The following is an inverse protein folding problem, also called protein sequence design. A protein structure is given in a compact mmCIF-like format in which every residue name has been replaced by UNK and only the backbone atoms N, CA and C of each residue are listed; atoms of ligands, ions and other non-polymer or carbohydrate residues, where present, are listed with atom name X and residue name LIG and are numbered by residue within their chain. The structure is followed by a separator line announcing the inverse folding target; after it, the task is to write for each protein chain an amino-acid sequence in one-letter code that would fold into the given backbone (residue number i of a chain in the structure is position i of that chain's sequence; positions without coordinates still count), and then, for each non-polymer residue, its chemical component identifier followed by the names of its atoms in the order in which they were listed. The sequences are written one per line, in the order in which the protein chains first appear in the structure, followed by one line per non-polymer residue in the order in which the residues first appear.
data_IF_132373682524
#
_entry.id   IF_132373682524
#
_cell.length_a   1.000
_cell.length_b   1.000
_cell.length_c   1.000
_cell.angle_alpha   90.00
_cell.angle_beta   90.00
_cell.angle_gamma   90.00
#
_symmetry.space_group_name_H-M   'P 1'
#
loop_
_entity.id
_entity.type
_entity.pdbx_description
1 polymer ?
#
# COMPACT_ATOMS: atom_id res chain seq x y z
N UNK A 1 11.10 8.25 -4.25
CA UNK A 1 12.08 7.53 -4.07
C UNK A 1 12.90 8.23 -2.59
N UNK A 2 13.39 8.12 -1.48
CA UNK A 2 13.48 8.65 -0.36
C UNK A 2 14.78 8.84 -0.90
N UNK A 3 15.18 10.25 -0.49
CA UNK A 3 16.70 10.71 -0.12
C UNK A 3 18.20 9.96 0.45
N UNK A 4 17.11 9.47 1.46
CA UNK A 4 18.12 8.32 2.68
C UNK A 4 18.09 7.21 1.48
N UNK A 5 17.09 6.52 1.24
CA UNK A 5 17.34 5.49 0.01
C UNK A 5 18.27 5.82 -0.83
N UNK A 6 18.15 6.52 -1.65
CA UNK A 6 19.13 6.84 -2.74
C UNK A 6 20.68 7.22 -1.99
N UNK A 7 20.86 7.28 -1.00
CA UNK A 7 22.14 8.07 -0.03
C UNK A 7 22.88 6.57 -0.34
N UNK A 8 22.02 5.67 0.63
CA UNK A 8 22.24 4.08 1.27
C UNK A 8 22.96 3.02 -0.63
N UNK A 9 21.69 3.87 -1.12
CA UNK A 9 21.72 2.80 -2.57
C UNK A 9 23.23 3.03 -3.43
N UNK A 10 23.65 4.42 -3.16
CA UNK A 10 25.11 5.11 -3.86
C UNK A 10 25.65 4.76 -2.77
N UNK A 11 26.06 4.19 -1.63
CA UNK A 11 27.24 4.12 -0.87
C UNK A 11 27.78 2.43 -0.74
N UNK A 12 26.38 2.03 -1.38
CA UNK A 12 26.45 0.06 -1.32
C UNK A 12 27.33 -0.18 -2.71
N UNK A 13 26.67 1.29 -3.67
CA UNK A 13 27.48 0.34 -5.19
C UNK A 13 29.25 1.12 -4.54
N UNK A 14 29.12 2.44 -3.93
CA UNK A 14 30.91 3.00 -4.25
C UNK A 14 31.42 1.50 -3.38
N UNK A 15 31.21 1.12 -1.90
CA UNK A 15 31.65 -0.24 -0.93
C UNK A 15 31.99 -1.49 -1.94
N UNK A 16 30.93 -1.97 -3.00
CA UNK A 16 31.21 -2.59 -3.81
C UNK A 16 32.03 -2.75 -5.14
N UNK A 17 32.41 -1.59 -5.59
CA UNK A 17 33.18 -1.24 -6.61
C UNK A 17 34.43 -1.28 -6.22
N UNK A 18 34.71 -0.74 -4.58
CA UNK A 18 36.06 -0.78 -3.94
C UNK A 18 36.70 -2.05 -3.96
N UNK A 19 36.15 -3.33 -4.09
CA UNK A 19 36.66 -5.03 -3.93
C UNK A 19 36.80 -5.40 -5.31
N UNK A 20 36.38 -4.64 -6.03
CA UNK A 20 36.98 -5.72 -7.27
C UNK A 20 35.87 -6.53 -8.27
N UNK A 21 35.05 -7.18 -7.07
CA UNK A 21 33.66 -8.14 -7.57
C UNK A 21 32.60 -7.21 -7.13
N UNK A 22 32.27 -6.93 -8.49
CA UNK A 22 31.04 -5.94 -8.01
C UNK A 22 29.99 -7.12 -8.81
N UNK A 23 29.19 -7.97 -8.23
CA UNK A 23 27.84 -8.30 -7.78
C UNK A 23 26.73 -7.47 -8.04
N UNK A 24 26.17 -7.36 -9.16
CA UNK A 24 24.47 -6.52 -9.06
C UNK A 24 23.39 -7.30 -8.03
N UNK A 25 23.68 -8.53 -8.14
CA UNK A 25 22.71 -9.23 -6.94
C UNK A 25 23.12 -9.47 -5.69
N UNK A 26 24.56 -9.08 -5.26
CA UNK A 26 24.75 -9.01 -4.11
C UNK A 26 23.94 -7.50 -3.36
N UNK A 27 24.03 -6.20 -4.48
CA UNK A 27 23.29 -5.40 -3.73
C UNK A 27 22.17 -5.64 -4.20
N UNK A 28 21.25 -5.87 -4.57
CA UNK A 28 20.07 -6.29 -4.64
C UNK A 28 19.28 -6.89 -3.04
N UNK A 29 20.48 -8.06 -2.77
CA UNK A 29 20.04 -8.96 -1.65
C UNK A 29 20.33 -7.77 -0.61
N UNK A 30 21.25 -6.85 -0.42
CA UNK A 30 21.89 -6.26 1.25
C UNK A 30 20.31 -5.02 0.72
N UNK A 31 19.76 -4.89 -0.15
CA UNK A 31 18.73 -3.66 -0.29
C UNK A 31 17.40 -3.95 -0.19
N UNK A 32 17.04 -5.80 -0.51
CA UNK A 32 16.10 -6.09 -0.15
C UNK A 32 15.74 -7.01 1.21
N UNK A 33 16.52 -7.88 1.28
CA UNK A 33 16.75 -8.65 2.86
C UNK A 33 17.30 -7.42 3.97
N UNK A 34 18.53 -6.92 3.69
CA UNK A 34 19.17 -6.33 5.29
C UNK A 34 18.93 -4.92 4.90
N UNK A 35 18.63 -4.05 4.35
CA UNK A 35 18.35 -2.49 4.77
C UNK A 35 16.59 -2.36 5.14
N UNK A 36 16.76 -1.82 6.22
CA UNK A 36 15.79 -1.49 7.66
C UNK A 36 15.23 -0.38 7.11
N UNK A 37 15.74 0.28 6.18
CA UNK A 37 15.39 1.36 5.49
C UNK A 37 14.35 0.99 4.25
N UNK A 38 14.92 0.25 3.32
CA UNK A 38 14.34 -0.27 2.32
C UNK A 38 12.42 -1.36 3.12
N UNK A 39 13.10 -1.89 4.15
CA UNK A 39 11.55 -2.02 4.79
C UNK A 39 10.74 -1.38 5.00
N UNK A 40 11.26 0.00 5.83
CA UNK A 40 10.61 0.69 6.49
C UNK A 40 9.60 1.74 5.48
N UNK A 41 10.59 1.71 3.83
CA UNK A 41 9.78 2.18 3.15
C UNK A 41 8.84 1.46 2.42
N UNK A 42 8.52 -0.01 2.11
CA UNK A 42 7.89 -0.70 2.27
C UNK A 42 6.86 -0.71 3.01
N UNK A 43 6.66 -0.67 4.19
CA UNK A 43 5.87 -0.64 4.94
C UNK A 43 4.68 0.53 5.13
N UNK A 44 5.76 1.42 4.83
CA UNK A 44 4.76 3.13 4.48
C UNK A 44 4.10 2.85 3.41
N UNK A 45 4.67 2.24 2.13
CA UNK A 45 3.86 2.08 0.93
C UNK A 45 2.78 1.16 1.27
N UNK A 46 2.44 -0.17 1.85
CA UNK A 46 1.38 -0.73 1.96
C UNK A 46 0.63 0.13 3.07
N UNK A 47 0.96 0.77 4.13
CA UNK A 47 0.35 1.88 4.71
C UNK A 47 -0.58 2.92 3.79
N UNK A 48 -0.37 3.59 3.04
CA UNK A 48 -0.59 4.27 1.84
C UNK A 48 -1.74 3.61 1.35
N UNK A 49 -1.50 2.44 0.63
CA UNK A 49 -2.59 1.48 -0.17
C UNK A 49 -3.60 1.18 0.64
N UNK A 50 -3.36 0.66 1.73
CA UNK A 50 -4.77 0.36 2.84
C UNK A 50 -5.43 1.55 3.14
N UNK A 51 -4.59 2.81 3.17
CA UNK A 51 -5.92 3.87 3.03
C UNK A 51 -6.17 4.81 1.60
N UNK A 52 -5.94 4.02 0.74
CA UNK A 52 -5.98 4.70 -1.00
C UNK A 52 -7.50 5.08 -1.06
N UNK A 53 -8.45 3.57 -0.62
CA UNK A 53 -10.01 3.86 -1.13
C UNK A 53 -10.32 5.24 -0.18
N UNK A 54 -9.91 5.12 1.23
CA UNK A 54 -10.28 6.39 2.16
C UNK A 54 -10.22 7.30 1.38
N UNK A 55 -8.92 7.94 0.94
CA UNK A 55 -8.38 8.68 0.45
C UNK A 55 -8.88 9.25 -0.45
N UNK A 56 -9.22 8.14 -1.53
CA UNK A 56 -10.56 8.78 -2.56
C UNK A 56 -11.69 8.96 -2.15
N UNK A 57 -12.32 8.39 -1.12
CA UNK A 57 -13.52 8.77 -0.46
C UNK A 57 -14.22 10.53 -0.23
N UNK A 58 -12.40 10.67 0.45
CA UNK A 58 -12.73 11.74 0.98
C UNK A 58 -12.44 12.61 -0.28
N UNK A 59 -11.55 12.83 -1.47
CA UNK A 59 -11.21 13.55 -2.15
C UNK A 59 -12.76 13.82 -2.77
N UNK A 60 -13.44 12.31 -3.06
CA UNK A 60 -14.93 13.05 -3.43
C UNK A 60 -15.44 13.76 -2.98
N UNK A 61 -15.78 13.59 -1.18
CA UNK A 61 -16.37 14.79 -0.88
C UNK A 61 -15.97 16.11 -0.51
N UNK A 62 -14.32 16.28 -0.78
CA UNK A 62 -14.04 17.75 -0.99
C UNK A 62 -14.30 18.29 -2.14
N UNK A 63 -14.29 17.46 -3.27
CA UNK A 63 -15.07 17.85 -4.86
C UNK A 63 -16.79 18.05 -4.51
N UNK A 64 -17.11 18.34 -3.35
CA UNK A 64 -18.64 18.74 -3.79
C UNK A 64 -18.35 20.25 -3.31
N UNK A 65 -16.80 20.75 -2.73
CA UNK A 65 -16.77 21.95 -2.25
C UNK A 65 -16.41 22.96 -3.84
N UNK A 66 -17.12 24.05 -4.06
CA UNK A 66 -16.27 25.08 -5.38
C UNK A 66 -15.22 25.31 -5.37
N UNK A 67 -14.74 25.78 -3.93
CA UNK A 67 -13.20 26.44 -3.59
C UNK A 67 -12.31 25.21 -3.99
N UNK A 68 -12.53 23.84 -3.13
CA UNK A 68 -11.31 22.93 -3.41
C UNK A 68 -11.26 22.94 -5.42
N UNK A 69 -12.62 22.83 -5.49
CA UNK A 69 -12.42 22.13 -7.13
C UNK A 69 -11.46 23.30 -7.69
N UNK A 70 -11.61 25.20 -7.66
CA UNK A 70 -11.31 25.90 -8.29
C UNK A 70 -9.80 25.67 -7.99
N UNK A 71 -9.25 25.47 -6.34
CA UNK A 71 -8.18 25.17 -6.60
C UNK A 71 -7.33 24.36 -7.33
N UNK A 72 -8.60 22.66 -7.20
CA UNK A 72 -7.44 21.92 -7.90
C UNK A 72 -7.48 22.21 -9.50
N UNK A 73 -8.30 22.69 -9.96
CA UNK A 73 -7.66 23.10 -11.48
C UNK A 73 -6.69 24.40 -11.36
N UNK A 74 -6.62 24.95 -10.45
CA UNK A 74 -5.44 25.80 -10.59
C UNK A 74 -3.74 25.29 -10.55
N UNK A 75 -4.11 24.25 -9.31
CA UNK A 75 -2.76 23.35 -9.36
C UNK A 75 -2.75 22.36 -10.78
N UNK A 76 -3.86 22.08 -11.08
CA UNK A 76 -3.35 20.96 -12.50
C UNK A 76 -2.82 21.90 -13.85
N UNK A 77 -2.77 23.05 -13.34
CA UNK A 77 -2.39 24.00 -14.81
C UNK A 77 -0.71 24.07 -14.42
N UNK A 78 -0.21 23.70 -13.55
CA UNK A 78 1.50 23.57 -12.96
C UNK A 78 2.25 22.89 -13.48
N UNK A 79 2.90 23.08 -14.48
CA UNK A 79 3.82 22.29 -15.76
C UNK A 79 4.17 21.09 -14.54
N UNK A 80 4.92 21.13 -13.46
CA UNK A 80 5.20 20.08 -12.41
C UNK A 80 4.48 19.18 -12.44
N UNK A 81 2.88 19.25 -12.75
CA UNK A 81 2.06 17.79 -12.83
C UNK A 81 2.25 17.58 -13.62
N UNK A 82 2.68 17.70 -15.10
CA UNK A 82 2.38 17.19 -16.34
C UNK A 82 0.96 16.94 -16.70
N UNK A 83 -0.16 17.34 -16.57
CA UNK A 83 -1.09 17.04 -16.77
C UNK A 83 -1.74 16.05 -16.35
N UNK A 84 -1.35 15.43 -15.03
CA UNK A 84 -1.81 14.24 -14.49
C UNK A 84 -2.90 15.42 -13.51
N UNK A 85 -3.94 14.53 -13.27
CA UNK A 85 -4.69 14.49 -12.62
C UNK A 85 -4.58 14.53 -11.06
N UNK A 86 -5.54 14.67 -10.19
CA UNK A 86 -4.63 14.32 -8.72
C UNK A 86 -4.99 13.11 -7.90
N UNK A 87 -5.80 12.41 -8.70
CA UNK A 87 -6.05 10.77 -8.89
C UNK A 87 -5.06 9.92 -9.51
N UNK A 88 -4.55 10.48 -10.39
CA UNK A 88 -3.30 9.66 -11.09
C UNK A 88 -2.27 9.94 -10.33
N UNK A 89 -1.79 11.55 -9.30
CA UNK A 89 -0.96 11.34 -8.77
C UNK A 89 -1.00 10.37 -7.57
N UNK A 90 -2.30 9.95 -6.78
CA UNK A 90 -2.88 9.41 -5.80
C UNK A 90 -2.67 7.80 -6.35
N UNK A 91 -2.89 7.04 -6.99
CA UNK A 91 -2.89 5.66 -7.65
C UNK A 91 -0.79 5.66 -7.64
N UNK A 92 -0.25 6.46 -8.26
CA UNK A 92 1.23 6.18 -8.43
C UNK A 92 1.74 5.70 -7.41
N UNK A 93 1.91 5.74 -5.73
CA UNK A 93 2.00 5.08 -5.05
C UNK A 93 2.06 3.50 -4.60
N UNK A 94 0.29 3.17 -5.32
CA UNK A 94 -0.13 1.75 -5.20
C UNK A 94 0.57 0.69 -6.69
N UNK A 95 0.43 1.86 -7.95
CA UNK A 95 1.28 1.05 -9.27
C UNK A 95 2.30 0.86 -8.75
N UNK A 96 3.44 2.02 -7.75
CA UNK A 96 4.82 1.22 -7.61
C UNK A 96 4.67 0.32 -7.26
N UNK A 97 4.23 -0.29 -6.06
CA UNK A 97 4.26 -1.60 -5.30
C UNK A 97 4.08 -2.56 -6.17
N UNK A 98 3.29 -2.54 -7.17
CA UNK A 98 2.52 -3.56 -8.05
C UNK A 98 3.73 -3.97 -9.06
N UNK A 99 4.57 -3.01 -9.48
CA UNK A 99 5.65 -2.81 -10.58
C UNK A 99 6.81 -3.48 -9.94
N UNK A 100 6.90 -3.89 -8.81
CA UNK A 100 8.19 -4.36 -8.22
C UNK A 100 8.83 -5.90 -8.22
N UNK A 101 7.52 -6.49 -8.10
CA UNK A 101 8.08 -8.00 -8.39
C UNK A 101 8.10 -7.96 -9.71
N UNK A 102 7.42 -7.16 -10.94
CA UNK A 102 7.66 -7.27 -12.33
C UNK A 102 8.79 -6.99 -12.52
N UNK A 103 9.28 -6.19 -12.11
CA UNK A 103 10.89 -6.05 -12.57
C UNK A 103 12.14 -6.97 -11.63
N UNK A 104 11.34 -7.20 -10.87
CA UNK A 104 12.71 -8.61 -10.43
C UNK A 104 12.64 -9.69 -11.13
N UNK A 105 10.96 -10.12 -11.57
CA UNK A 105 10.91 -11.07 -12.23
C UNK A 105 11.83 -10.80 -13.91
N UNK A 106 11.71 -9.86 -14.36
CA UNK A 106 12.54 -9.48 -15.55
C UNK A 106 13.87 -9.67 -15.19
N UNK A 107 14.57 -9.17 -14.22
CA UNK A 107 15.84 -9.20 -13.29
C UNK A 107 16.47 -10.54 -13.18
N UNK A 108 15.35 -11.80 -12.62
CA UNK A 108 15.45 -13.01 -12.90
C UNK A 108 15.56 -13.95 -14.21
N UNK A 109 14.74 -13.53 -15.16
CA UNK A 109 14.79 -13.93 -16.39
C UNK A 109 16.21 -13.69 -17.37
N UNK A 110 16.61 -12.44 -17.10
CA UNK A 110 17.87 -12.11 -17.42
C UNK A 110 19.46 -12.59 -17.17
N UNK A 111 19.19 -13.08 -16.07
CA UNK A 111 20.23 -13.93 -14.88
C UNK A 111 21.12 -14.75 -15.63
N UNK A 112 22.18 -15.12 -15.94
CA UNK A 112 22.64 -16.46 -16.41
C UNK A 112 22.80 -17.33 -15.40
N UNK A 113 23.37 -16.63 -13.94
CA UNK A 113 24.06 -17.67 -13.23
C UNK A 113 23.00 -18.18 -12.16
N UNK A 114 23.01 -19.37 -12.29
CA UNK A 114 21.96 -20.04 -11.20
C UNK A 114 22.11 -20.17 -9.59
N UNK A 115 23.18 -19.63 -8.87
CA UNK A 115 22.84 -18.96 -7.80
C UNK A 115 22.37 -17.33 -7.57
N UNK A 116 22.84 -17.07 -8.27
CA UNK A 116 22.41 -15.76 -8.27
C UNK A 116 20.94 -15.42 -8.87
N UNK A 117 20.31 -16.42 -9.85
CA UNK A 117 18.94 -16.71 -10.02
C UNK A 117 18.04 -17.07 -8.53
N UNK A 118 19.02 -17.89 -7.89
CA UNK A 118 18.24 -18.58 -6.77
C UNK A 118 17.91 -17.20 -5.88
N UNK A 119 18.87 -16.25 -6.03
CA UNK A 119 18.86 -15.27 -4.79
C UNK A 119 18.01 -14.54 -5.01
N UNK A 120 17.53 -14.03 -6.46
CA UNK A 120 16.77 -13.14 -6.95
C UNK A 120 15.07 -13.82 -6.92
N UNK A 121 15.32 -15.20 -7.08
CA UNK A 121 14.12 -15.74 -6.77
C UNK A 121 13.45 -15.63 -5.52
N UNK A 122 14.19 -15.74 -4.53
CA UNK A 122 13.69 -15.82 -2.98
C UNK A 122 13.60 -14.28 -2.84
N UNK A 123 14.07 -13.19 -3.45
CA UNK A 123 13.28 -12.10 -3.08
C UNK A 123 12.38 -11.82 -3.68
N UNK A 124 12.04 -12.35 -4.64
CA UNK A 124 10.99 -12.11 -6.10
C UNK A 124 9.39 -12.69 -4.80
N UNK A 125 9.91 -13.85 -4.54
CA UNK A 125 8.61 -14.75 -4.01
C UNK A 125 8.39 -13.74 -2.25
N UNK A 126 9.33 -13.36 -1.52
CA UNK A 126 9.06 -12.28 -0.24
C UNK A 126 8.35 -10.93 -0.51
N UNK A 127 8.53 -10.57 -1.93
CA UNK A 127 7.90 -9.06 -2.35
C UNK A 127 6.34 -9.88 -2.68
N UNK A 128 6.49 -10.95 -3.52
CA UNK A 128 5.22 -11.43 -3.86
C UNK A 128 4.12 -12.16 -2.42
N UNK A 129 4.91 -12.66 -1.76
CA UNK A 129 3.91 -12.93 -0.55
C UNK A 129 3.09 -11.49 0.47
N UNK A 130 4.63 -10.73 0.43
CA UNK A 130 4.07 -9.32 0.95
C UNK A 130 3.19 -8.32 0.02
N UNK A 131 2.74 -8.49 -1.24
CA UNK A 131 1.83 -8.49 -1.91
C UNK A 131 0.49 -9.16 -1.49
N UNK A 132 0.65 -10.66 -0.81
CA UNK A 132 -0.67 -11.48 -0.50
C UNK A 132 -1.14 -10.60 0.37
N UNK A 133 0.05 -10.62 1.16
CA UNK A 133 -0.74 -10.36 2.38
C UNK A 133 -1.38 -9.14 2.68
N UNK A 134 -1.08 -7.83 1.54
CA UNK A 134 -1.42 -6.64 1.87
C UNK A 134 -2.83 -6.91 0.87
N UNK A 135 -2.98 -7.56 0.11
CA UNK A 135 -4.13 -7.81 -0.64
C UNK A 135 -5.63 -8.57 0.08
N UNK A 136 -4.62 -9.22 1.28
CA UNK A 136 -5.73 -10.16 2.38
C UNK A 136 -6.35 -8.84 3.36
N UNK A 137 -5.03 -8.36 4.14
CA UNK A 137 -5.14 -6.91 4.79
C UNK A 137 -6.81 -5.86 3.73
N UNK A 138 -6.45 -5.63 2.94
CA UNK A 138 -7.95 -5.07 2.32
C UNK A 138 -8.43 -5.28 2.15
N UNK A 139 -9.20 -6.66 2.03
CA UNK A 139 -10.23 -7.51 1.86
C UNK A 139 -10.92 -7.88 3.15
N UNK A 140 -10.08 -7.97 4.45
CA UNK A 140 -10.24 -7.83 5.75
C UNK A 140 -10.92 -6.58 5.82
N UNK A 141 -10.26 -5.29 5.64
CA UNK A 141 -10.78 -3.73 6.05
C UNK A 141 -11.91 -4.09 5.45
N UNK A 142 -12.60 -4.32 4.07
CA UNK A 142 -13.78 -3.76 3.70
C UNK A 142 -14.84 -4.47 3.96
N UNK A 143 -14.32 -6.19 4.57
CA UNK A 143 -15.16 -6.67 5.08
C UNK A 143 -15.56 -6.18 6.43
N UNK A 144 -15.00 -5.63 7.15
CA UNK A 144 -14.73 -5.00 8.91
C UNK A 144 -15.27 -3.79 8.22
N UNK A 145 -15.69 -2.77 7.37
CA UNK A 145 -16.39 -2.10 7.01
C UNK A 145 -17.69 -2.15 6.56
N UNK A 146 -18.12 -3.63 6.67
CA UNK A 146 -19.44 -3.77 6.05
C UNK A 146 -19.88 -4.45 7.33
N UNK A 147 -19.43 -4.75 8.20
CA UNK A 147 -19.65 -5.08 9.35
C UNK A 147 -20.54 -4.04 10.16
N UNK A 148 -19.25 -3.22 9.89
CA UNK A 148 -19.58 -1.36 11.00
C UNK A 148 -21.06 -0.94 9.92
N UNK A 149 -21.04 -1.04 8.78
CA UNK A 149 -21.80 -1.04 8.15
C UNK A 149 -23.47 -1.60 8.34
N UNK A 150 -23.41 -2.59 8.87
CA UNK A 150 -24.72 -3.41 9.10
C UNK A 150 -25.00 -3.23 10.47
N UNK A 151 -23.86 -3.12 11.68
CA UNK A 151 -24.20 -3.05 12.81
C UNK A 151 -24.42 -1.30 13.51
N UNK A 152 -24.63 -0.61 12.13
CA UNK A 152 -24.91 1.20 12.20
C UNK A 152 -26.45 0.90 12.03
N UNK A 153 -26.78 -0.21 10.84
CA UNK A 153 -28.43 -0.08 10.46
C UNK A 153 -28.59 -0.84 11.04
N UNK A 154 -28.56 -2.09 12.62
CA UNK A 154 -29.44 -2.58 13.10
C UNK A 154 -29.75 -1.38 14.30
N UNK A 155 -31.02 -1.34 14.37
CA UNK A 155 -32.56 -0.40 14.62
C UNK A 155 -32.64 -1.75 16.16
N UNK A 156 -32.29 -1.24 17.31
CA UNK A 156 -32.81 -1.56 18.32
C UNK A 156 -33.82 -1.15 18.93
N UNK A 157 -35.21 -2.13 18.52
CA UNK A 157 -36.44 -1.07 19.34
C UNK A 157 -36.11 -1.16 20.44
N UNK A 158 -36.70 -0.10 21.03
CA UNK A 158 -36.51 -0.06 22.25
C UNK A 158 -37.17 -1.14 23.42
N UNK A 159 -37.58 -1.65 24.50
CA UNK A 159 -37.94 -2.92 24.95
C UNK A 159 -39.22 -2.48 25.12
N UNK A 160 -40.02 -0.88 25.37
CA UNK A 160 -41.55 -0.65 24.97
C UNK A 160 -42.07 -0.83 23.38
N UNK A 161 -41.04 -1.12 22.75
CA UNK A 161 -41.55 -1.02 21.29
C UNK A 161 -41.48 -2.98 20.53
N UNK A 162 -41.18 -3.58 21.49
CA UNK A 162 -41.77 -5.36 21.45
C UNK A 162 -43.11 -5.42 21.51
N UNK A 163 -43.51 -6.55 20.68
CA UNK A 163 -44.88 -6.69 20.80
C UNK A 163 -44.93 -7.14 22.01
N UNK A 164 -46.52 -7.23 22.80
CA UNK A 164 -46.39 -7.48 24.30
C UNK A 164 -46.12 -8.89 23.69
N UNK A 165 -46.21 -10.08 23.25
CA UNK A 165 -45.98 -11.45 23.27
C UNK A 165 -44.69 -12.01 23.23
N UNK A 166 -43.56 -10.66 22.80
CA UNK A 166 -41.88 -10.93 22.55
C UNK A 166 -41.46 -11.63 23.91
N UNK A 167 -41.14 -12.86 24.30
CA UNK A 167 -40.33 -13.18 24.91
C UNK A 167 -39.30 -12.49 25.72
N UNK A 168 -39.78 -11.97 26.91
CA UNK A 168 -38.05 -10.89 27.64
C UNK A 168 -37.63 -12.05 28.46
N UNK A 169 -36.54 -12.34 28.33
CA UNK A 169 -35.94 -13.28 29.31
C UNK A 169 -35.32 -12.39 31.02
N UNK A 170 -35.81 -12.93 32.15
CA UNK A 170 -35.93 -12.05 33.26
C UNK A 170 -34.88 -11.80 33.46
N UNK A 171 -33.37 -12.11 33.21
CA UNK A 171 -31.94 -11.28 33.24
C UNK A 171 -32.06 -10.25 32.75
N UNK A 172 -33.06 -9.56 31.58
CA UNK A 172 -32.86 -8.30 30.95
C UNK A 172 -34.23 -7.17 31.41
N UNK A 173 -35.35 -7.96 32.31
CA UNK A 173 -36.07 -6.98 33.55
C UNK A 173 -35.78 -6.34 34.40
N UNK A 174 -34.23 -5.66 34.53
CA UNK A 174 -34.25 -5.16 35.38
C UNK A 174 -33.61 -3.46 34.99
#
# INVERSE_FOLDING_TARGET
VTYAFCKEFISFIIASMNSGDFNTTDVLLKLFKKSTKATALRQAYHRYTLNYINALNYLETLRRQVEFNEFEKWCSRDPRCKKLQLTDLLVSPVQHIMRVPLILKDIEMRTEDVEERDSITAILEAEENSLRELDDKMKWLKNFERLLEIQRNIIWPSVTELDPKAFIPEFLKT
#
